data_IF_869903905981
#
_entry.id   IF_869903905981
#
_cell.length_a   1.000
_cell.length_b   1.000
_cell.length_c   1.000
_cell.angle_alpha   90.00
_cell.angle_beta   90.00
_cell.angle_gamma   90.00
#
_symmetry.space_group_name_H-M   'P 1'
#
loop_
_entity.id
_entity.type
_entity.pdbx_description
1 polymer ?
#
# COMPACT_ATOMS: atom_id res chain seq x y z
N UNK A 1 -5.72 39.42 75.87
CA UNK A 1 -5.38 39.78 74.24
C UNK A 1 -5.16 38.25 73.64
N UNK A 2 -5.34 37.75 72.80
CA UNK A 2 -4.72 36.98 71.51
C UNK A 2 -4.28 35.36 72.35
N UNK A 3 -5.12 34.72 71.55
CA UNK A 3 -4.46 33.25 71.05
C UNK A 3 -5.56 32.34 70.99
N UNK A 4 -6.06 31.22 70.32
CA UNK A 4 -5.40 30.65 68.99
C UNK A 4 -6.68 30.09 68.72
N UNK A 5 -6.42 29.79 67.19
CA UNK A 5 -5.91 28.83 66.02
C UNK A 5 -6.81 27.40 66.53
N UNK A 6 -7.53 26.15 65.64
CA UNK A 6 -7.88 26.25 64.33
C UNK A 6 -8.36 25.42 64.13
N UNK A 7 -8.98 24.80 62.94
CA UNK A 7 -9.42 24.14 61.91
C UNK A 7 -9.23 22.66 62.34
N UNK A 8 -10.74 21.25 62.18
CA UNK A 8 -10.34 20.31 62.09
C UNK A 8 -10.13 19.62 60.96
N UNK A 9 -9.27 18.58 61.22
CA UNK A 9 -8.37 17.79 59.90
C UNK A 9 -10.37 16.87 59.65
N UNK A 10 -10.16 16.33 58.31
CA UNK A 10 -10.82 15.26 57.29
C UNK A 10 -10.18 14.25 57.07
N UNK A 11 -10.56 12.98 57.48
CA UNK A 11 -9.97 11.99 57.01
C UNK A 11 -10.66 10.86 56.19
N UNK A 12 -11.55 10.59 55.39
CA UNK A 12 -12.45 9.87 55.29
C UNK A 12 -12.19 8.36 54.32
N UNK A 13 -11.90 6.99 54.67
CA UNK A 13 -11.46 6.47 54.12
C UNK A 13 -11.81 5.73 52.45
N UNK A 14 -11.02 4.83 51.84
CA UNK A 14 -10.81 4.76 50.13
C UNK A 14 -11.91 3.69 50.25
N UNK A 15 -11.88 3.84 48.87
CA UNK A 15 -13.14 3.37 48.14
C UNK A 15 -12.63 1.73 47.36
N UNK A 16 -13.72 0.80 47.31
CA UNK A 16 -13.25 -0.32 46.41
C UNK A 16 -14.55 -0.52 45.57
N UNK A 17 -14.69 -0.03 44.56
CA UNK A 17 -15.76 -0.03 43.60
C UNK A 17 -14.79 -1.02 41.95
N UNK A 18 -15.25 -2.60 42.18
CA UNK A 18 -14.66 -3.59 41.28
C UNK A 18 -15.40 -2.55 39.61
N UNK A 19 -14.61 -2.55 38.87
CA UNK A 19 -14.78 -2.42 37.49
C UNK A 19 -14.60 -3.64 36.55
N UNK A 20 -15.86 -3.70 36.56
CA UNK A 20 -16.10 -4.87 35.09
C UNK A 20 -15.32 -4.57 34.12
N UNK A 21 -14.30 -5.31 33.39
CA UNK A 21 -13.02 -4.97 32.10
C UNK A 21 -14.15 -5.55 31.64
N UNK A 22 -14.62 -4.12 30.33
CA UNK A 22 -14.93 -4.43 28.90
C UNK A 22 -13.52 -5.33 28.56
N UNK A 23 -14.15 -6.77 27.38
CA UNK A 23 -13.26 -7.28 26.70
C UNK A 23 -13.55 -6.65 25.54
N UNK A 24 -11.91 -6.60 25.31
CA UNK A 24 -11.36 -5.97 24.14
C UNK A 24 -11.42 -7.24 22.72
N UNK A 25 -12.66 -6.88 22.00
CA UNK A 25 -13.11 -7.46 21.16
C UNK A 25 -11.98 -7.68 19.81
N UNK A 26 -11.28 -7.71 19.27
CA UNK A 26 -10.37 -7.56 18.13
C UNK A 26 -11.41 -7.03 17.11
N UNK A 27 -11.51 -6.04 16.58
CA UNK A 27 -11.75 -5.60 15.72
C UNK A 27 -11.75 -6.34 14.62
N UNK A 28 -12.75 -6.94 13.20
CA UNK A 28 -12.86 -7.38 12.42
C UNK A 28 -12.36 -6.57 11.57
N UNK A 29 -11.32 -6.67 10.12
CA UNK A 29 -10.34 -6.17 9.75
C UNK A 29 -11.85 -6.23 9.05
N UNK A 30 -12.49 -4.73 8.40
CA UNK A 30 -13.18 -4.19 7.68
C UNK A 30 -13.31 -5.10 6.55
N UNK A 31 -14.56 -5.93 5.45
CA UNK A 31 -14.42 -6.47 4.54
C UNK A 31 -14.00 -5.33 3.42
N UNK A 32 -13.39 -5.78 2.89
CA UNK A 32 -12.75 -4.67 1.32
C UNK A 32 -14.20 -4.35 0.88
N UNK A 33 -14.68 -2.56 0.71
CA UNK A 33 -15.72 -2.69 0.05
C UNK A 33 -15.86 -3.34 -1.49
N UNK A 34 -16.49 -3.89 -1.76
CA UNK A 34 -16.89 -5.23 -3.21
C UNK A 34 -17.51 -4.32 -4.47
N UNK A 35 -17.95 -3.02 -4.41
CA UNK A 35 -19.18 -2.61 -5.09
C UNK A 35 -18.48 -1.05 -5.80
N UNK A 36 -17.07 -0.62 -5.39
CA UNK A 36 -16.74 0.56 -5.99
C UNK A 36 -16.11 0.10 -7.39
N UNK A 37 -16.58 0.45 -8.47
CA UNK A 37 -16.29 0.55 -9.89
C UNK A 37 -14.77 0.72 -9.87
N UNK A 38 -13.90 0.10 -10.52
CA UNK A 38 -12.86 0.33 -10.79
C UNK A 38 -12.03 0.99 -11.64
N UNK A 39 -11.38 2.06 -11.38
CA UNK A 39 -11.01 2.89 -12.23
C UNK A 39 -10.36 2.77 -13.79
N UNK A 40 -10.83 2.90 -14.94
CA UNK A 40 -10.69 2.02 -15.74
C UNK A 40 -9.63 2.41 -16.60
N UNK A 41 -9.27 3.93 -16.14
CA UNK A 41 -8.12 4.40 -16.90
C UNK A 41 -6.80 3.55 -16.04
N UNK A 42 -6.87 2.21 -15.05
CA UNK A 42 -5.80 1.74 -14.70
C UNK A 42 -5.84 0.73 -15.29
N UNK A 43 -6.84 -0.48 -15.61
CA UNK A 43 -7.00 -1.55 -16.59
C UNK A 43 -6.12 -1.22 -17.32
N UNK A 44 -5.23 -2.63 -17.74
CA UNK A 44 -4.35 -2.90 -18.55
C UNK A 44 -3.20 -2.94 -18.17
N UNK A 45 -2.09 -3.11 -19.19
CA UNK A 45 -1.04 -3.57 -19.22
C UNK A 45 0.18 -2.38 -19.57
N UNK A 46 1.09 -2.75 -17.88
CA UNK A 46 2.65 -2.10 -17.40
C UNK A 46 3.54 -2.31 -17.59
N UNK A 47 4.77 -2.31 -17.98
CA UNK A 47 6.00 -2.65 -18.01
C UNK A 47 6.42 -1.67 -16.91
N UNK A 48 7.45 -2.03 -16.41
CA UNK A 48 8.73 -2.11 -15.56
C UNK A 48 9.71 -0.78 -15.88
N UNK A 49 9.07 0.17 -15.31
CA UNK A 49 10.21 1.58 -15.68
C UNK A 49 11.38 1.57 -15.00
N UNK A 50 11.71 1.30 -13.88
CA UNK A 50 12.62 1.28 -12.53
C UNK A 50 12.25 0.19 -11.55
N UNK A 51 13.26 -0.47 -11.62
CA UNK A 51 13.41 -0.83 -9.40
C UNK A 51 14.69 -1.04 -8.66
N UNK A 52 13.66 -0.78 -7.58
CA UNK A 52 15.05 -0.42 -6.77
C UNK A 52 14.93 -1.16 -5.62
N UNK A 53 15.65 -1.57 -4.47
CA UNK A 53 15.44 -2.17 -3.28
C UNK A 53 16.51 -1.10 -2.00
N UNK A 54 15.78 -0.77 -1.05
CA UNK A 54 16.10 -0.15 0.25
C UNK A 54 16.32 -1.01 0.97
N UNK A 55 17.19 -1.39 2.11
CA UNK A 55 17.62 -1.57 3.26
C UNK A 55 17.17 -1.25 4.18
N UNK A 56 16.49 -2.11 5.52
CA UNK A 56 16.39 -1.60 6.78
C UNK A 56 17.18 -0.81 7.51
N UNK A 57 18.53 -1.53 7.06
CA UNK A 57 19.47 -1.28 8.09
C UNK A 57 20.09 0.22 7.06
N UNK A 58 19.19 0.38 6.09
CA UNK A 58 19.89 2.21 5.33
C UNK A 58 20.51 1.18 4.01
N UNK A 59 20.98 2.28 2.93
CA UNK A 59 21.52 1.94 1.66
C UNK A 59 20.50 1.35 0.83
N UNK A 60 20.72 1.14 -0.28
CA UNK A 60 20.41 0.52 -1.33
C UNK A 60 20.78 -0.19 -2.79
N UNK A 61 20.30 -1.16 -3.44
CA UNK A 61 20.72 -1.84 -4.85
C UNK A 61 19.80 -1.77 -5.21
N UNK A 62 20.49 -2.92 -6.66
CA UNK A 62 19.72 -3.18 -7.50
C UNK A 62 18.64 -4.29 -7.20
N UNK A 63 16.98 -4.35 -7.33
CA UNK A 63 16.50 -5.43 -6.50
C UNK A 63 16.85 -6.88 -7.51
N UNK A 64 17.75 -7.49 -7.19
CA UNK A 64 18.67 -8.93 -7.65
C UNK A 64 17.52 -9.88 -7.30
N UNK A 65 16.05 -9.73 -7.18
CA UNK A 65 15.51 -11.00 -7.40
C UNK A 65 16.21 -12.17 -8.05
N UNK A 66 15.72 -13.28 -8.37
CA UNK A 66 16.63 -14.65 -8.74
C UNK A 66 16.81 -14.73 -10.04
N UNK A 67 16.49 -13.67 -10.89
CA UNK A 67 15.55 -13.91 -12.75
C UNK A 67 16.98 -12.83 -13.03
N UNK A 68 17.65 -13.17 -13.80
CA UNK A 68 18.98 -11.93 -14.49
C UNK A 68 18.02 -11.05 -14.77
N UNK A 69 19.33 -10.08 -15.22
CA UNK A 69 18.56 -8.99 -16.10
C UNK A 69 17.76 -8.34 -17.34
N UNK A 70 17.52 -9.70 -17.79
CA UNK A 70 16.90 -9.68 -18.93
C UNK A 70 15.47 -10.17 -18.74
N UNK A 71 14.99 -10.43 -17.28
CA UNK A 71 13.70 -10.80 -16.54
C UNK A 71 12.72 -9.56 -16.58
N UNK A 72 13.08 -8.39 -16.57
CA UNK A 72 12.42 -6.77 -15.63
C UNK A 72 11.70 -6.29 -17.52
N UNK A 73 11.75 -6.67 -18.57
CA UNK A 73 11.95 -6.43 -19.52
C UNK A 73 10.49 -7.07 -20.40
N UNK A 74 10.63 -8.52 -19.51
CA UNK A 74 9.38 -9.50 -20.30
C UNK A 74 8.24 -9.81 -19.23
N UNK A 75 7.94 -9.02 -18.05
CA UNK A 75 7.21 -8.83 -16.67
C UNK A 75 6.43 -7.81 -16.65
N UNK A 76 5.08 -8.08 -17.55
CA UNK A 76 4.38 -6.76 -17.22
C UNK A 76 3.47 -7.10 -16.29
N UNK A 77 3.03 -6.03 -15.68
CA UNK A 77 2.02 -5.62 -14.49
C UNK A 77 0.46 -5.86 -15.50
N UNK A 78 -0.55 -6.20 -15.19
CA UNK A 78 -2.00 -6.58 -15.72
C UNK A 78 -2.92 -6.61 -14.71
N UNK A 79 -3.83 -5.25 -14.70
CA UNK A 79 -4.44 -4.84 -14.23
C UNK A 79 -6.31 -5.10 -15.06
N UNK A 80 -6.72 -6.21 -15.02
CA UNK A 80 -7.97 -6.72 -15.06
C UNK A 80 -9.32 -5.95 -14.79
N UNK A 81 -10.17 -5.54 -15.93
CA UNK A 81 -11.55 -5.20 -15.47
C UNK A 81 -12.22 -5.44 -14.15
N UNK A 82 -12.05 -6.89 -13.54
CA UNK A 82 -12.87 -7.34 -13.17
C UNK A 82 -12.27 -7.22 -11.84
N UNK A 83 -11.07 -6.54 -11.22
CA UNK A 83 -10.23 -6.28 -10.10
C UNK A 83 -8.83 -7.79 -10.05
N UNK A 84 -8.84 -8.41 -11.17
CA UNK A 84 -7.95 -9.32 -11.11
C UNK A 84 -6.25 -8.81 -11.38
N UNK A 85 -5.31 -8.94 -10.88
CA UNK A 85 -4.10 -8.87 -11.52
C UNK A 85 -3.28 -9.80 -11.77
N UNK A 86 -2.36 -9.64 -12.38
CA UNK A 86 -0.97 -10.56 -12.49
C UNK A 86 0.23 -9.81 -13.12
N UNK A 87 1.59 -10.17 -12.10
CA UNK A 87 2.76 -10.22 -12.48
C UNK A 87 3.76 -11.47 -12.30
N UNK A 88 4.42 -11.51 -13.63
CA UNK A 88 5.16 -12.86 -14.20
C UNK A 88 3.93 -14.31 -13.34
N UNK A 89 4.71 -14.75 -12.51
CA UNK A 89 4.17 -16.25 -11.60
C UNK A 89 3.19 -15.86 -10.57
N UNK A 90 2.97 -14.24 -10.40
CA UNK A 90 1.95 -13.92 -9.39
C UNK A 90 0.91 -13.31 -9.44
N UNK A 91 -0.34 -13.88 -8.99
CA UNK A 91 -1.81 -13.31 -9.42
C UNK A 91 -2.24 -12.73 -8.08
N UNK A 92 -3.53 -12.00 -7.93
CA UNK A 92 -4.34 -11.69 -7.27
C UNK A 92 -5.56 -10.75 -7.09
N UNK A 93 -5.86 -10.13 -6.40
CA UNK A 93 -7.18 -9.14 -6.27
C UNK A 93 -6.18 -7.72 -6.32
N UNK A 94 -6.73 -6.48 -7.08
CA UNK A 94 -6.52 -5.17 -7.02
C UNK A 94 -7.90 -4.27 -6.56
N UNK A 95 -6.91 -3.15 -6.28
CA UNK A 95 -7.89 -2.12 -5.75
C UNK A 95 -7.20 -0.61 -5.92
N UNK A 96 -8.02 0.61 -5.65
CA UNK A 96 -7.39 1.71 -5.14
C UNK A 96 -8.24 2.44 -4.04
N UNK A 97 -7.38 2.70 -3.15
CA UNK A 97 -8.32 3.83 -2.46
C UNK A 97 -7.17 4.90 -1.96
N UNK A 98 -7.47 5.91 -1.68
CA UNK A 98 -6.68 6.93 -0.68
C UNK A 98 -5.62 7.03 -0.47
N UNK A 99 -4.65 7.41 -0.80
CA UNK A 99 -3.00 7.62 0.19
C UNK A 99 -3.55 8.32 1.37
N UNK A 100 -2.87 8.18 2.23
CA UNK A 100 -2.73 8.35 3.58
C UNK A 100 -1.11 8.62 4.35
N UNK A 101 -1.61 9.18 5.38
CA UNK A 101 -0.37 10.00 5.66
C UNK A 101 0.40 8.63 6.53
N UNK A 102 0.36 7.29 7.01
CA UNK A 102 0.54 5.98 7.12
C UNK A 102 1.45 5.29 6.11
N UNK A 103 0.80 5.50 5.11
CA UNK A 103 1.12 4.86 3.71
C UNK A 103 2.49 5.35 3.64
N UNK A 104 2.58 7.31 3.72
CA UNK A 104 3.60 7.64 3.05
C UNK A 104 4.65 7.34 4.09
N UNK A 105 4.25 7.28 5.27
CA UNK A 105 5.44 6.94 6.51
C UNK A 105 5.72 5.40 5.98
N UNK A 106 5.15 4.38 5.63
CA UNK A 106 5.19 3.23 5.33
C UNK A 106 6.31 2.60 4.35
N UNK A 107 5.76 3.23 3.39
CA UNK A 107 6.29 3.17 2.45
C UNK A 107 8.22 4.10 2.14
N UNK A 108 8.07 4.68 3.28
CA UNK A 108 9.72 5.55 3.56
C UNK A 108 10.25 6.34 2.77
N UNK A 109 8.58 7.36 2.26
CA UNK A 109 8.90 8.45 1.43
C UNK A 109 7.66 9.69 1.94
N UNK A 110 8.76 10.52 1.62
CA UNK A 110 7.59 12.18 2.10
C UNK A 110 6.50 12.18 1.06
N UNK A 111 5.42 12.45 1.19
CA UNK A 111 4.17 13.11 0.34
C UNK A 111 4.63 13.88 -0.58
N UNK A 112 4.47 13.31 -1.82
CA UNK A 112 4.83 14.41 -3.01
C UNK A 112 3.58 14.79 -3.87
N UNK A 113 2.54 15.02 -4.31
CA UNK A 113 1.27 14.85 -4.62
C UNK A 113 0.52 14.19 -4.95
N UNK A 114 0.35 12.63 -5.14
CA UNK A 114 0.01 11.68 -5.63
C UNK A 114 -1.30 11.58 -4.30
N UNK A 115 -2.32 11.45 -4.34
CA UNK A 115 -3.73 11.52 -3.40
C UNK A 115 -4.42 10.06 -3.64
N UNK A 116 -3.82 9.17 -4.01
CA UNK A 116 -4.23 7.65 -4.63
C UNK A 116 -3.41 6.64 -4.54
N UNK A 117 -3.74 5.02 -4.42
CA UNK A 117 -2.91 4.26 -4.07
C UNK A 117 -3.16 3.41 -4.71
N UNK A 118 -2.76 2.59 -5.54
CA UNK A 118 -2.95 1.12 -6.07
C UNK A 118 -2.56 0.06 -4.90
N UNK A 119 -3.40 -0.96 -4.69
CA UNK A 119 -3.33 -2.15 -3.78
C UNK A 119 -3.26 -3.17 -4.66
N UNK A 120 -2.76 -4.01 -4.18
CA UNK A 120 -2.29 -5.76 -4.69
C UNK A 120 -2.07 -6.41 -3.40
N UNK A 121 -3.31 -7.24 -3.17
CA UNK A 121 -3.60 -8.09 -2.59
C UNK A 121 -2.71 -9.56 -3.21
N UNK A 122 -2.47 -10.31 -2.27
CA UNK A 122 -1.75 -11.42 -2.38
C UNK A 122 -0.39 -11.73 -3.33
N UNK A 123 0.13 -10.24 -3.29
CA UNK A 123 1.78 -9.73 -3.85
C UNK A 123 2.42 -10.52 -2.62
N UNK A 124 3.26 -11.97 -3.52
CA UNK A 124 4.38 -12.58 -2.44
C UNK A 124 3.65 -13.12 -1.25
N UNK A 125 2.05 -13.39 -0.94
CA UNK A 125 1.81 -13.54 -0.04
C UNK A 125 1.00 -12.69 1.51
N UNK A 126 1.41 -11.50 0.67
CA UNK A 126 1.15 -10.76 1.11
C UNK A 126 0.28 -9.30 0.45
N UNK A 127 0.40 -7.62 0.92
CA UNK A 127 0.43 -6.99 0.32
C UNK A 127 1.12 -5.84 -0.51
N UNK A 128 1.17 -5.51 -1.91
CA UNK A 128 2.09 -4.20 -2.28
C UNK A 128 0.92 -3.46 -2.23
N UNK A 129 1.07 -2.04 -2.16
CA UNK A 129 0.91 -1.17 -2.79
C UNK A 129 1.66 0.05 -2.82
N UNK A 130 1.50 0.91 -3.63
CA UNK A 130 1.57 2.25 -3.92
C UNK A 130 0.85 3.91 -4.65
N UNK A 131 1.71 4.74 -4.30
CA UNK A 131 0.68 6.04 -5.25
C UNK A 131 1.03 5.77 -6.37
N UNK A 132 -0.44 6.67 -6.91
CA UNK A 132 -0.42 6.35 -8.52
C UNK A 132 -0.17 7.93 -8.81
N UNK A 133 0.48 8.45 -9.58
CA UNK A 133 0.81 9.39 -10.39
C UNK A 133 0.36 10.07 -11.34
N UNK A 134 -0.55 10.98 -11.48
CA UNK A 134 -1.20 11.33 -12.25
C UNK A 134 -0.78 12.62 -12.42
N UNK A 135 -0.97 13.34 -14.07
CA UNK A 135 -1.17 14.74 -14.59
C UNK A 135 -2.58 14.64 -15.16
N UNK A 136 -2.64 14.69 -16.17
CA UNK A 136 -3.81 14.55 -16.86
C UNK A 136 -4.32 13.48 -17.37
N UNK A 137 -3.32 12.14 -17.12
CA UNK A 137 -3.79 10.18 -17.25
C UNK A 137 -3.04 9.62 -16.24
N UNK A 138 -3.14 8.67 -15.73
CA UNK A 138 -2.31 7.83 -14.81
C UNK A 138 -1.06 7.70 -15.82
N UNK A 139 0.01 8.11 -15.68
CA UNK A 139 1.44 8.10 -16.19
C UNK A 139 2.42 7.21 -15.68
N UNK A 140 2.17 6.64 -13.96
CA UNK A 140 2.96 5.95 -13.37
C UNK A 140 1.85 5.00 -12.46
N UNK A 141 2.66 4.01 -12.16
CA UNK A 141 1.81 3.31 -11.06
C UNK A 141 2.94 3.08 -10.22
N UNK A 142 3.19 3.13 -8.80
CA UNK A 142 4.14 2.51 -7.83
C UNK A 142 3.72 0.76 -6.95
N UNK A 143 4.56 -0.28 -6.98
CA UNK A 143 4.47 -1.07 -6.63
C UNK A 143 5.40 -1.13 -5.32
N UNK A 144 4.97 -1.03 -4.07
CA UNK A 144 6.46 -0.64 -2.93
C UNK A 144 5.64 -2.52 -1.61
N UNK A 145 6.61 -2.91 -1.79
CA UNK A 145 6.72 -4.20 -1.07
C UNK A 145 7.33 -4.64 -0.02
N UNK A 146 7.33 -5.30 0.92
CA UNK A 146 8.33 -5.97 2.07
C UNK A 146 8.54 -7.18 0.97
N UNK A 147 10.51 -7.39 1.41
CA UNK A 147 11.17 -8.18 0.91
C UNK A 147 12.22 -8.49 1.94
N UNK A 148 12.58 -9.95 1.85
CA UNK A 148 13.10 -10.21 2.95
C UNK A 148 14.08 -11.75 2.70
N UNK A 149 14.74 -12.38 3.46
CA UNK A 149 15.55 -13.69 3.05
C UNK A 149 14.22 -14.76 3.15
N UNK A 150 14.76 -16.09 2.01
CA UNK A 150 15.48 -16.16 1.40
C UNK A 150 15.88 -15.08 -0.22
N UNK A 151 14.59 -14.54 -0.57
CA UNK A 151 14.60 -13.91 -1.48
C UNK A 151 16.16 -12.63 -2.23
N UNK A 152 16.19 -11.88 -0.74
CA UNK A 152 17.34 -10.91 -0.79
C UNK A 152 18.21 -11.24 0.80
N UNK A 153 19.07 -11.02 0.83
CA UNK A 153 20.12 -10.87 2.09
C UNK A 153 19.80 -10.59 2.97
N UNK A 154 19.13 -9.39 3.08
CA UNK A 154 19.02 -8.82 4.01
C UNK A 154 17.51 -7.81 3.52
N UNK A 155 16.53 -7.90 4.75
CA UNK A 155 15.28 -7.11 4.53
C UNK A 155 15.29 -5.90 4.04
N UNK A 156 14.05 -5.44 3.68
CA UNK A 156 14.27 -4.20 2.82
C UNK A 156 12.82 -3.96 2.46
N UNK A 157 12.83 -2.78 1.79
CA UNK A 157 11.25 -2.40 0.57
C UNK A 157 11.69 -1.92 -0.50
N UNK A 158 10.88 -3.19 -1.52
CA UNK A 158 11.08 -3.17 -3.31
C UNK A 158 10.37 -2.16 -3.40
N UNK A 159 11.02 -1.28 -4.16
CA UNK A 159 10.20 -0.18 -5.18
C UNK A 159 9.91 -0.23 -6.60
N UNK A 160 8.63 -0.76 -7.26
CA UNK A 160 8.84 -0.87 -8.66
C UNK A 160 7.83 0.04 -9.24
N UNK A 161 8.44 0.77 -10.16
CA UNK A 161 7.87 1.43 -10.85
C UNK A 161 7.52 1.40 -12.08
N UNK A 162 6.00 1.45 -12.41
CA UNK A 162 5.69 0.90 -13.76
C UNK A 162 5.09 2.01 -14.50
N UNK A 163 5.83 1.87 -16.12
CA UNK A 163 4.82 2.92 -16.95
C UNK A 163 3.77 2.36 -18.05
N UNK A 164 3.01 2.75 -18.61
CA UNK A 164 2.18 1.83 -19.45
C UNK A 164 2.90 1.24 -20.76
N UNK A 165 2.36 0.07 -20.94
CA UNK A 165 2.81 -0.85 -21.90
C UNK A 165 2.86 -0.09 -23.62
N UNK A 166 3.51 -0.37 -24.33
CA UNK A 166 3.45 0.15 -25.48
C UNK A 166 2.35 -1.20 -26.37
N UNK A 167 1.60 -0.28 -27.21
CA UNK A 167 0.15 -1.67 -27.30
C UNK A 167 -0.67 -1.92 -26.40
N UNK A 168 -0.94 -1.30 -25.25
CA UNK A 168 -2.05 -1.05 -24.54
C UNK A 168 -3.05 -0.15 -24.35
N UNK A 169 -3.52 0.79 -25.70
CA UNK A 169 -4.64 1.43 -25.90
C UNK A 169 -5.55 0.75 -26.77
N UNK A 170 -7.06 1.17 -26.32
CA UNK A 170 -8.13 1.00 -26.55
C UNK A 170 -7.86 0.73 -27.89
N UNK A 171 -9.17 -0.40 -28.28
CA UNK A 171 -9.98 -0.51 -29.37
C UNK A 171 -10.76 0.76 -30.06
N UNK A 172 -10.13 1.45 -31.15
CA UNK A 172 -10.84 2.20 -31.90
C UNK A 172 -12.09 2.36 -32.11
N UNK A 173 -13.05 3.02 -31.73
CA UNK A 173 -14.16 2.69 -31.98
C UNK A 173 -14.59 2.37 -33.46
N UNK A 174 -14.83 1.57 -33.58
CA UNK A 174 -15.47 1.00 -34.84
C UNK A 174 -16.31 2.16 -36.09
N UNK A 175 -15.89 2.87 -35.91
CA UNK A 175 -16.38 3.77 -37.27
C UNK A 175 -17.61 3.09 -38.30
N UNK A 176 -18.64 3.06 -38.22
CA UNK A 176 -19.73 2.14 -38.91
C UNK A 176 -19.61 3.20 -40.29
N UNK A 177 -18.89 2.49 -41.58
CA UNK A 177 -18.82 3.07 -42.71
C UNK A 177 -20.59 2.93 -42.97
N UNK A 178 -21.59 3.84 -42.89
CA UNK A 178 -22.50 3.81 -44.04
C UNK A 178 -22.29 3.18 -45.46
#
# INVERSE_FOLDING_TARGET
MNSAALVRLGLTMMAWAWLVAAEDHPATPAPLPQDTPLPQELVGRWRILSERLFYDKGGGGALLAATGANAAVTRLLELGEKGDWSFGGSKGKWSVSPATDEDWKRWGIGAYGPTRKLVLADWNGGTADGPIEETAQVDFLWVLYRVGPPAVQDPGTAHVKFSRAPGGGGHPPTEGKK
#
